data_IF_695414038635
#
_entry.id   IF_695414038635
#
_cell.length_a   1.000
_cell.length_b   1.000
_cell.length_c   1.000
_cell.angle_alpha   90.00
_cell.angle_beta   90.00
_cell.angle_gamma   90.00
#
_symmetry.space_group_name_H-M   'P 1'
#
loop_
_entity.id
_entity.type
_entity.pdbx_description
1 polymer ?
#
# COMPACT_ATOMS: atom_id res chain seq x y z
N UNK A 1 -21.21 15.50 -5.62
CA UNK A 1 -20.98 15.69 -4.45
C UNK A 1 -19.89 15.25 -3.49
N UNK A 2 -18.74 15.52 -3.49
CA UNK A 2 -17.98 14.71 -3.21
C UNK A 2 -17.37 14.10 -1.96
N UNK A 3 -17.62 12.73 -1.76
CA UNK A 3 -17.97 12.53 -0.13
C UNK A 3 -16.63 12.15 0.66
N UNK A 4 -15.57 12.52 -0.45
CA UNK A 4 -14.09 12.38 0.43
C UNK A 4 -12.97 13.64 0.39
N UNK A 5 -12.81 14.39 1.21
CA UNK A 5 -11.65 15.12 1.40
C UNK A 5 -10.71 14.93 1.05
N UNK A 6 -10.31 16.06 0.01
CA UNK A 6 -9.17 16.07 -1.22
C UNK A 6 -7.80 15.86 -0.29
N UNK A 7 -7.44 16.54 1.01
CA UNK A 7 -6.52 16.75 1.86
C UNK A 7 -5.96 15.27 2.88
N UNK A 8 -6.67 14.76 3.45
CA UNK A 8 -7.08 13.74 4.14
C UNK A 8 -7.13 12.32 3.60
N UNK A 9 -7.88 12.32 2.45
CA UNK A 9 -8.21 11.39 1.77
C UNK A 9 -10.07 10.59 2.25
N UNK A 10 -9.80 10.85 3.38
CA UNK A 10 -11.26 10.86 4.95
C UNK A 10 -12.45 11.02 4.03
N UNK A 11 -13.85 10.41 4.18
CA UNK A 11 -14.86 10.92 4.17
C UNK A 11 -14.92 12.42 5.26
N UNK A 12 -15.93 13.18 4.44
CA UNK A 12 -15.68 14.56 5.00
C UNK A 12 -15.79 14.78 6.42
N UNK A 13 -17.33 13.73 6.54
CA UNK A 13 -17.12 13.72 8.23
C UNK A 13 -16.24 13.39 9.27
N UNK A 14 -15.74 12.55 8.56
CA UNK A 14 -14.60 12.12 9.90
C UNK A 14 -12.95 12.82 9.37
N UNK A 15 -13.14 13.40 8.39
CA UNK A 15 -11.80 14.69 7.71
C UNK A 15 -11.89 15.98 9.10
N UNK A 16 -13.34 16.09 8.98
CA UNK A 16 -13.58 17.75 10.15
C UNK A 16 -13.68 16.93 11.77
N UNK A 17 -14.07 15.96 11.79
CA UNK A 17 -13.71 15.30 13.24
C UNK A 17 -12.18 15.41 13.91
N UNK A 18 -11.34 15.06 12.39
CA UNK A 18 -9.91 14.66 12.86
C UNK A 18 -8.83 16.25 12.92
N UNK A 19 -9.47 17.15 11.33
CA UNK A 19 -9.43 18.33 11.51
C UNK A 19 -8.12 18.81 13.30
N UNK A 20 -8.99 19.24 13.93
CA UNK A 20 -8.40 20.10 15.18
C UNK A 20 -7.70 18.85 16.37
N UNK A 21 -7.49 17.84 15.88
CA UNK A 21 -6.68 16.57 16.56
C UNK A 21 -5.84 15.98 15.88
N UNK A 22 -5.25 16.17 14.20
CA UNK A 22 -4.43 16.21 13.49
C UNK A 22 -2.95 16.92 13.96
N UNK A 23 -3.48 18.36 14.65
CA UNK A 23 -1.85 18.62 15.59
C UNK A 23 -1.27 18.10 16.62
N UNK A 24 -2.30 17.07 17.01
CA UNK A 24 -2.09 16.25 18.50
C UNK A 24 -1.64 14.72 18.14
N UNK A 25 -1.77 14.29 17.17
CA UNK A 25 -1.68 12.94 16.79
C UNK A 25 0.04 13.12 16.13
N UNK A 26 0.75 12.42 16.81
CA UNK A 26 2.37 12.63 16.86
C UNK A 26 2.44 11.68 15.80
N UNK A 27 2.07 10.54 15.03
CA UNK A 27 1.55 9.98 14.17
C UNK A 27 1.27 9.79 12.83
N UNK A 28 0.15 11.31 12.45
CA UNK A 28 -0.43 11.83 11.49
C UNK A 28 0.45 12.95 11.22
N UNK A 29 1.37 12.85 9.80
CA UNK A 29 2.14 13.83 9.05
C UNK A 29 1.50 13.99 7.89
N UNK A 30 1.83 15.25 7.57
CA UNK A 30 1.41 16.10 6.31
C UNK A 30 2.12 15.84 5.38
N UNK A 31 1.93 15.28 3.70
CA UNK A 31 2.98 14.91 2.71
C UNK A 31 1.98 15.67 1.84
N UNK A 32 2.95 15.90 1.02
CA UNK A 32 2.55 16.56 -0.62
C UNK A 32 2.26 16.10 -1.53
N UNK A 33 1.30 15.02 -0.77
CA UNK A 33 0.33 14.24 -1.56
C UNK A 33 -0.72 13.87 -0.45
N UNK A 34 -1.01 14.26 0.87
CA UNK A 34 -2.12 13.91 1.44
C UNK A 34 -1.62 13.92 2.78
N UNK A 35 -2.37 13.03 3.89
CA UNK A 35 -2.13 12.44 4.85
C UNK A 35 -0.91 11.17 5.42
N UNK A 36 -0.03 11.24 5.95
CA UNK A 36 0.50 9.75 6.27
C UNK A 36 0.23 9.72 7.73
N UNK A 37 0.15 8.09 8.18
CA UNK A 37 -0.11 7.64 9.27
C UNK A 37 1.36 7.05 9.68
N UNK A 38 2.08 7.23 10.49
CA UNK A 38 3.38 6.97 10.82
C UNK A 38 4.67 7.30 9.93
N UNK A 39 5.74 7.51 10.54
CA UNK A 39 6.99 7.88 9.78
C UNK A 39 7.90 6.47 9.89
N UNK A 40 9.21 6.77 9.34
CA UNK A 40 10.22 5.49 9.23
C UNK A 40 10.86 5.57 10.74
N UNK A 41 10.96 6.74 11.54
CA UNK A 41 11.53 7.02 12.92
C UNK A 41 10.09 6.68 13.93
N UNK A 42 8.87 6.82 13.68
CA UNK A 42 7.50 6.67 14.81
C UNK A 42 6.47 5.58 13.79
N UNK A 43 7.01 4.24 13.19
CA UNK A 43 6.33 3.55 11.95
C UNK A 43 4.69 3.12 12.82
N UNK A 44 3.47 3.36 12.30
CA UNK A 44 2.33 2.71 12.92
C UNK A 44 2.65 1.34 13.09
N UNK A 45 2.78 0.64 13.77
CA UNK A 45 2.86 -0.52 14.21
C UNK A 45 1.26 -1.83 13.60
N UNK A 46 0.20 -0.83 14.10
CA UNK A 46 -0.94 -1.64 14.05
C UNK A 46 -1.71 -0.61 13.12
N UNK A 47 -3.10 -1.22 12.73
CA UNK A 47 -3.86 -0.46 12.02
C UNK A 47 -4.94 -0.71 12.51
N UNK A 48 -6.14 -0.77 13.64
CA UNK A 48 -7.46 -1.67 13.91
C UNK A 48 -8.38 -0.82 13.24
N UNK A 49 -9.10 -1.13 11.59
CA UNK A 49 -9.73 -0.80 10.78
C UNK A 49 -11.07 -1.98 10.33
N UNK A 50 -11.77 -1.55 10.48
CA UNK A 50 -13.39 -2.44 9.40
C UNK A 50 -13.04 -2.93 8.23
N UNK A 51 -12.75 -1.64 7.84
CA UNK A 51 -12.03 -1.40 6.11
C UNK A 51 -11.08 -0.74 5.64
N UNK A 52 -10.50 -1.08 5.15
CA UNK A 52 -9.02 -0.21 4.08
C UNK A 52 -9.96 -0.14 2.83
N UNK A 53 -9.74 1.27 1.99
CA UNK A 53 -10.54 1.79 0.97
C UNK A 53 -9.27 2.38 -0.27
N UNK A 54 -8.86 1.83 -1.08
CA UNK A 54 -7.87 2.36 -1.43
C UNK A 54 -8.66 3.35 -2.81
N UNK A 55 -8.75 4.54 -2.54
CA UNK A 55 -9.52 5.31 -3.59
C UNK A 55 -8.63 5.61 -4.59
N UNK A 56 -9.31 5.24 -6.03
CA UNK A 56 -8.58 5.91 -7.33
C UNK A 56 -9.53 6.25 -8.39
N UNK A 57 -9.30 7.10 -8.90
CA UNK A 57 -9.99 7.91 -10.01
C UNK A 57 -8.97 7.80 -11.00
N UNK A 58 -9.69 7.78 -12.58
CA UNK A 58 -9.15 7.81 -13.52
C UNK A 58 -8.26 9.41 -13.97
N UNK A 59 -9.11 10.16 -13.92
CA UNK A 59 -9.01 11.52 -13.88
C UNK A 59 -7.61 11.57 -13.00
N UNK A 60 -7.05 11.49 -11.93
CA UNK A 60 -5.94 11.17 -11.00
C UNK A 60 -4.29 10.82 -12.05
N UNK A 61 -4.68 10.29 -12.97
CA UNK A 61 -3.99 9.34 -13.48
C UNK A 61 -3.34 10.01 -14.83
N UNK A 62 -1.98 9.77 -14.91
CA UNK A 62 -1.49 10.16 -16.54
C UNK A 62 -0.81 8.76 -17.07
N UNK A 63 -0.74 8.62 -18.43
CA UNK A 63 0.00 7.49 -19.02
C UNK A 63 -0.66 6.35 -18.45
N UNK A 64 -1.80 6.51 -18.39
CA UNK A 64 -2.19 4.74 -18.36
C UNK A 64 -2.19 3.72 -19.66
N UNK A 65 -1.42 2.87 -19.45
CA UNK A 65 -1.34 1.97 -20.40
C UNK A 65 -0.96 0.05 -19.73
N UNK A 66 -1.21 -0.66 -20.81
CA UNK A 66 -0.84 -2.71 -20.62
C UNK A 66 0.08 -2.17 -19.59
N UNK A 67 0.41 -3.19 -19.18
CA UNK A 67 2.20 -3.91 -18.61
C UNK A 67 2.65 -4.35 -19.51
N UNK A 68 4.23 -3.75 -19.66
CA UNK A 68 4.66 -4.59 -20.42
C UNK A 68 5.20 -6.22 -20.76
N UNK A 69 6.06 -7.01 -21.18
CA UNK A 69 6.15 -8.36 -21.14
C UNK A 69 7.07 -8.09 -19.92
N UNK A 70 7.94 -7.12 -19.39
CA UNK A 70 8.67 -7.39 -18.62
C UNK A 70 8.42 -7.11 -17.30
N UNK A 71 7.45 -6.25 -17.24
CA UNK A 71 6.37 -5.96 -16.11
C UNK A 71 5.51 -7.37 -15.73
N UNK A 72 5.14 -8.14 -16.43
CA UNK A 72 4.00 -9.21 -16.34
C UNK A 72 5.25 -10.30 -15.90
N UNK A 73 6.39 -10.12 -16.18
CA UNK A 73 7.52 -11.68 -16.09
C UNK A 73 8.03 -11.32 -14.20
N UNK A 74 7.58 -10.08 -13.55
CA UNK A 74 8.20 -9.99 -12.19
C UNK A 74 7.81 -11.11 -11.41
N UNK A 75 9.11 -11.41 -11.03
CA UNK A 75 8.85 -12.54 -9.90
C UNK A 75 9.01 -12.24 -8.55
N UNK A 76 8.23 -13.04 -7.63
CA UNK A 76 7.98 -12.37 -6.24
C UNK A 76 9.12 -13.60 -5.65
N UNK A 77 9.86 -13.19 -4.60
CA UNK A 77 10.96 -13.74 -3.66
C UNK A 77 10.19 -15.01 -2.88
N UNK A 78 10.11 -16.23 -2.55
CA UNK A 78 9.84 -16.66 -1.40
C UNK A 78 9.79 -16.11 -0.21
N UNK A 79 8.06 -15.62 0.23
CA UNK A 79 8.05 -15.04 1.53
C UNK A 79 8.95 -15.77 2.91
N UNK A 80 9.44 -15.38 3.62
CA UNK A 80 9.82 -15.80 5.10
C UNK A 80 9.28 -15.47 6.13
N UNK A 81 9.51 -16.48 7.23
CA UNK A 81 9.43 -16.19 8.84
C UNK A 81 10.72 -15.41 9.32
N UNK A 82 10.13 -14.16 9.97
CA UNK A 82 11.17 -13.75 11.17
C UNK A 82 10.68 -13.23 12.49
N UNK A 83 11.90 -13.15 13.30
CA UNK A 83 11.36 -12.82 14.48
C UNK A 83 11.72 -11.70 15.18
N UNK A 84 11.11 -10.65 15.39
CA UNK A 84 11.18 -9.02 15.90
C UNK A 84 11.79 -9.13 17.07
N UNK A 85 12.99 -8.00 17.26
CA UNK A 85 13.36 -7.88 18.36
C UNK A 85 12.48 -7.99 19.81
N UNK A 86 11.06 -7.67 19.49
CA UNK A 86 10.34 -8.29 20.92
C UNK A 86 9.96 -9.25 20.72
N UNK A 87 10.34 -10.49 20.05
CA UNK A 87 10.38 -11.64 20.23
C UNK A 87 8.85 -12.22 19.23
N UNK A 88 8.11 -11.35 18.67
CA UNK A 88 7.13 -11.50 17.73
C UNK A 88 7.70 -12.52 16.37
N UNK A 89 7.21 -13.33 16.05
CA UNK A 89 7.43 -14.12 14.55
C UNK A 89 6.55 -13.79 13.32
N UNK A 90 6.49 -12.78 12.23
CA UNK A 90 5.58 -12.15 11.06
C UNK A 90 6.66 -12.97 10.12
N UNK A 91 5.45 -12.95 8.87
CA UNK A 91 6.03 -13.97 7.79
C UNK A 91 5.31 -12.72 6.63
N UNK A 92 7.25 -12.35 5.79
CA UNK A 92 6.75 -11.26 4.64
C UNK A 92 7.89 -11.41 3.75
N UNK A 93 8.29 -10.48 3.03
CA UNK A 93 9.49 -10.32 2.58
C UNK A 93 10.58 -9.15 2.79
N UNK A 94 11.93 -9.65 2.13
CA UNK A 94 13.24 -8.96 2.80
C UNK A 94 13.04 -8.02 1.65
N UNK A 95 13.25 -6.62 1.75
CA UNK A 95 12.99 -5.52 0.82
C UNK A 95 14.46 -5.83 -0.07
N UNK A 96 15.29 -6.31 0.06
CA UNK A 96 16.60 -5.97 -0.35
C UNK A 96 16.35 -7.61 -1.59
N UNK A 97 16.03 -8.20 -1.00
CA UNK A 97 15.48 -9.60 -1.80
C UNK A 97 14.08 -9.71 -3.48
N UNK A 98 13.04 -8.59 -2.92
CA UNK A 98 12.00 -8.10 -3.77
C UNK A 98 13.00 -7.13 -5.32
N UNK A 99 12.80 -7.55 -6.42
CA UNK A 99 12.55 -6.77 -7.73
C UNK A 99 12.58 -5.24 -7.40
N UNK A 100 13.62 -4.82 -8.25
CA UNK A 100 14.26 -3.19 -7.70
C UNK A 100 12.80 -2.84 -8.07
N UNK A 101 11.72 -2.38 -9.31
CA UNK A 101 10.47 -1.83 -9.41
C UNK A 101 9.75 -1.74 -8.33
N UNK A 102 9.26 -2.90 -7.56
CA UNK A 102 8.80 -3.06 -5.87
C UNK A 102 9.17 -2.06 -5.24
N UNK A 103 10.26 -2.05 -4.69
CA UNK A 103 10.85 -1.22 -3.89
C UNK A 103 10.94 0.17 -3.88
N UNK A 104 10.18 0.57 -2.74
CA UNK A 104 9.37 1.85 -2.34
C UNK A 104 10.00 2.82 -0.98
N UNK A 105 10.85 3.71 -1.19
CA UNK A 105 10.81 4.50 -0.16
C UNK A 105 11.28 4.16 1.29
N UNK A 106 12.25 2.83 1.05
CA UNK A 106 12.88 1.73 2.00
C UNK A 106 12.11 1.00 2.57
N UNK A 107 11.38 0.62 1.65
CA UNK A 107 10.33 -0.57 1.81
C UNK A 107 9.78 -0.94 0.43
N UNK A 108 8.64 -1.27 -0.05
CA UNK A 108 7.87 -2.02 -0.81
C UNK A 108 6.46 -1.56 -1.40
N UNK A 109 5.74 -1.49 -2.69
CA UNK A 109 4.47 -1.09 -3.07
C UNK A 109 3.77 -2.21 -2.70
N UNK A 110 2.56 -2.34 -1.47
CA UNK A 110 1.68 -3.04 -1.10
C UNK A 110 0.74 -3.24 -2.52
N UNK A 111 0.49 -2.09 -2.70
CA UNK A 111 -0.61 -2.22 -4.10
C UNK A 111 -0.16 -2.97 -5.20
N UNK A 112 1.54 -2.70 -5.49
CA UNK A 112 2.04 -3.44 -6.88
C UNK A 112 2.13 -4.87 -6.71
N UNK A 113 2.12 -5.28 -5.42
CA UNK A 113 2.26 -6.66 -5.08
C UNK A 113 1.23 -7.59 -5.16
N UNK A 114 0.04 -6.82 -4.71
CA UNK A 114 -1.39 -7.12 -4.94
C UNK A 114 -1.59 -7.64 -6.44
N UNK A 115 -1.16 -6.42 -7.37
CA UNK A 115 -1.23 -6.36 -8.50
C UNK A 115 -0.66 -7.64 -9.30
N UNK A 116 0.31 -7.56 -9.18
CA UNK A 116 0.94 -8.89 -9.63
C UNK A 116 0.36 -10.23 -9.03
N UNK A 117 0.37 -10.46 -8.29
CA UNK A 117 -0.10 -11.75 -7.44
C UNK A 117 -1.43 -12.08 -8.15
N UNK A 118 -2.35 -11.08 -8.40
CA UNK A 118 -4.09 -11.11 -9.17
C UNK A 118 -3.82 -11.38 -10.58
N UNK A 119 -2.62 -10.75 -11.38
CA UNK A 119 -2.05 -10.95 -12.20
C UNK A 119 -1.61 -12.52 -12.61
N UNK A 120 -0.65 -12.84 -11.41
CA UNK A 120 -0.61 -14.55 -11.91
C UNK A 120 -1.68 -15.16 -11.59
N UNK A 121 -2.37 -14.93 -11.01
CA UNK A 121 -3.67 -15.87 -10.39
C UNK A 121 -5.16 -15.70 -11.85
N UNK A 122 -4.64 -14.68 -12.36
CA UNK A 122 -5.60 -14.98 -13.53
C UNK A 122 -5.06 -16.04 -14.44
N UNK A 123 -3.28 -15.78 -14.88
CA UNK A 123 -3.02 -16.46 -15.46
C UNK A 123 -3.39 -18.36 -15.50
N UNK A 124 -2.90 -18.46 -14.02
CA UNK A 124 -3.19 -19.68 -13.46
C UNK A 124 -4.67 -20.54 -13.60
N UNK A 125 -5.62 -19.65 -13.42
CA UNK A 125 -6.89 -19.63 -13.85
C UNK A 125 -7.40 -20.31 -14.95
N UNK A 126 -6.53 -19.39 -16.36
CA UNK A 126 -6.78 -19.42 -17.83
C UNK A 126 -6.24 -20.72 -18.15
N UNK A 127 -5.13 -21.16 -17.54
CA UNK A 127 -4.41 -22.62 -17.95
C UNK A 127 -5.51 -23.61 -17.30
N UNK A 128 -6.22 -23.91 -16.37
CA UNK A 128 -6.72 -24.18 -15.47
C UNK A 128 -8.50 -24.87 -16.26
N UNK A 129 -8.49 -23.74 -16.74
CA UNK A 129 -9.66 -23.66 -17.72
C UNK A 129 -9.34 -23.89 -19.23
N UNK A 130 -8.46 -24.74 -19.78
CA UNK A 130 -8.19 -25.46 -20.93
C UNK A 130 -8.14 -27.35 -20.67
#
# INVERSE_FOLDING_TARGET
>A
MRYIDPETGLPLEAAEKLRPRLGKLEIITQTDTGLAVGTREAPATDIVCLNVTIVSSRESKADIRPLSPEEKDIQLPEPKAYKLEDGRILIGFIEDELPRQLRKGGGYSLNEIVAILALKVKELEKKLQR
#
